data_IF_156607828069
#
_entry.id   IF_156607828069
#
_cell.length_a   1.000
_cell.length_b   1.000
_cell.length_c   1.000
_cell.angle_alpha   90.00
_cell.angle_beta   90.00
_cell.angle_gamma   90.00
#
_symmetry.space_group_name_H-M   'P 1'
#
loop_
_entity.id
_entity.type
_entity.pdbx_description
1 polymer ?
#
# COMPACT_ATOMS: atom_id res chain seq x y z
N UNK A 1 -8.67 38.89 8.89
CA UNK A 1 -8.86 38.04 7.65
C UNK A 1 -9.61 36.92 7.93
N UNK A 2 -11.09 37.09 7.22
CA UNK A 2 -11.61 36.32 7.47
C UNK A 2 -11.17 34.90 5.99
N UNK A 3 -11.62 33.93 6.73
CA UNK A 3 -10.73 32.73 5.45
C UNK A 3 -11.95 32.44 4.51
N UNK A 4 -13.38 32.91 4.58
CA UNK A 4 -14.27 32.53 3.31
C UNK A 4 -13.37 33.46 2.18
N UNK A 5 -13.20 34.56 2.08
CA UNK A 5 -12.74 35.17 0.95
C UNK A 5 -11.60 34.11 0.08
N UNK A 6 -10.77 33.80 0.38
CA UNK A 6 -9.59 32.50 0.00
C UNK A 6 -10.44 31.29 -0.61
N UNK A 7 -11.61 31.43 -0.80
CA UNK A 7 -12.26 30.11 -1.23
C UNK A 7 -12.89 30.43 -2.49
N UNK A 8 -13.37 31.89 -2.24
CA UNK A 8 -14.29 32.03 -3.38
C UNK A 8 -13.26 32.02 -5.35
N UNK A 9 -12.21 32.74 -4.97
CA UNK A 9 -11.06 33.06 -6.13
C UNK A 9 -10.75 31.80 -6.83
N UNK A 10 -10.36 30.64 -6.23
CA UNK A 10 -10.44 29.89 -7.44
C UNK A 10 -11.40 28.97 -7.84
N UNK A 11 -12.76 29.30 -7.70
CA UNK A 11 -13.94 28.97 -8.22
C UNK A 11 -14.50 29.89 -9.86
N UNK A 12 -14.03 30.91 -9.43
CA UNK A 12 -14.06 31.63 -11.24
C UNK A 12 -13.62 31.59 -12.00
N UNK A 13 -13.99 30.86 -12.68
CA UNK A 13 -14.13 30.75 -14.29
C UNK A 13 -12.64 29.41 -14.74
N UNK A 14 -12.94 28.40 -15.61
CA UNK A 14 -13.33 28.75 -17.22
C UNK A 14 -14.60 28.62 -17.93
N UNK A 15 -15.44 29.22 -18.21
CA UNK A 15 -16.43 28.89 -19.36
C UNK A 15 -16.62 27.55 -19.53
N UNK A 16 -17.81 27.49 -18.92
CA UNK A 16 -18.82 26.21 -19.01
C UNK A 16 -20.47 26.97 -19.17
N UNK A 17 -20.83 26.71 -20.85
CA UNK A 17 -22.36 27.14 -21.37
C UNK A 17 -22.93 26.24 -20.66
N UNK A 18 -23.82 27.62 -19.05
CA UNK A 18 -24.86 27.35 -18.63
C UNK A 18 -26.49 27.81 -19.49
N UNK A 19 -27.23 26.65 -19.97
CA UNK A 19 -28.95 26.39 -19.78
C UNK A 19 -29.27 27.27 -18.92
N UNK A 20 -29.44 28.41 -18.97
CA UNK A 20 -30.38 29.16 -18.45
C UNK A 20 -31.88 28.13 -18.10
N UNK A 21 -32.39 28.22 -17.03
CA UNK A 21 -33.50 28.38 -16.63
C UNK A 21 -33.51 28.75 -14.98
N UNK A 22 -34.59 29.64 -14.84
CA UNK A 22 -34.75 30.23 -13.76
C UNK A 22 -36.40 29.60 -13.24
N UNK A 23 -36.88 28.76 -12.14
CA UNK A 23 -37.48 28.55 -11.18
C UNK A 23 -37.23 28.05 -10.01
N UNK A 24 -37.83 29.41 -9.22
CA UNK A 24 -38.20 29.29 -7.66
C UNK A 24 -38.18 27.97 -6.96
N UNK A 25 -38.13 26.99 -6.97
CA UNK A 25 -38.40 25.59 -5.99
C UNK A 25 -37.37 25.59 -4.38
N UNK A 26 -37.32 25.29 -3.65
CA UNK A 26 -36.35 24.78 -2.32
C UNK A 26 -35.17 24.48 -2.73
N UNK A 27 -33.97 25.05 -2.55
CA UNK A 27 -32.71 25.00 -2.66
C UNK A 27 -32.68 23.46 -2.12
N UNK A 28 -32.54 22.36 -2.90
CA UNK A 28 -31.96 20.98 -2.44
C UNK A 28 -30.07 21.53 -2.21
N UNK A 29 -29.64 20.73 -1.48
CA UNK A 29 -28.11 21.08 -1.42
C UNK A 29 -27.55 20.76 -2.42
N UNK A 30 -26.86 21.32 -3.49
CA UNK A 30 -26.08 20.95 -4.70
C UNK A 30 -25.82 19.42 -4.83
N UNK A 31 -25.30 19.15 -3.51
CA UNK A 31 -24.83 17.68 -3.07
C UNK A 31 -26.22 16.58 -3.63
N UNK A 32 -27.24 16.62 -3.34
CA UNK A 32 -28.48 15.96 -3.35
C UNK A 32 -29.59 16.14 -4.26
N UNK A 33 -28.63 16.90 -5.34
CA UNK A 33 -29.47 16.96 -6.99
C UNK A 33 -29.44 15.60 -7.33
N UNK A 34 -30.67 15.43 -8.60
CA UNK A 34 -30.20 14.02 -9.10
C UNK A 34 -29.54 13.63 -9.73
N UNK A 35 -28.77 14.95 -10.57
CA UNK A 35 -27.73 15.42 -11.75
C UNK A 35 -26.65 14.56 -10.83
N UNK A 36 -25.80 15.49 -9.55
CA UNK A 36 -25.18 15.13 -9.17
C UNK A 36 -24.80 13.27 -8.54
N UNK A 37 -26.46 12.84 -8.06
CA UNK A 37 -26.34 11.34 -7.93
C UNK A 37 -25.74 10.53 -9.19
N UNK A 38 -26.61 11.03 -10.70
CA UNK A 38 -26.23 10.26 -11.12
C UNK A 38 -24.81 10.91 -11.76
N UNK A 39 -23.87 11.46 -11.40
CA UNK A 39 -22.34 11.87 -11.66
C UNK A 39 -21.72 11.08 -11.30
N UNK A 40 -22.25 11.41 -9.85
CA UNK A 40 -21.84 10.15 -8.33
C UNK A 40 -21.72 8.93 -8.69
N UNK A 41 -23.05 8.25 -9.41
CA UNK A 41 -22.56 6.54 -9.58
C UNK A 41 -21.46 6.27 -10.80
N UNK A 42 -21.72 7.44 -11.96
CA UNK A 42 -20.74 7.29 -13.10
C UNK A 42 -19.27 7.47 -12.40
N UNK A 43 -18.80 8.14 -11.94
CA UNK A 43 -17.63 8.43 -11.33
C UNK A 43 -17.49 7.12 -10.11
N UNK A 44 -18.11 6.61 -9.28
CA UNK A 44 -18.00 5.45 -8.36
C UNK A 44 -17.45 4.58 -9.66
N UNK A 45 -18.58 4.58 -10.78
CA UNK A 45 -17.84 3.21 -11.54
C UNK A 45 -17.37 3.57 -11.91
N UNK A 46 -16.51 4.68 -12.48
CA UNK A 46 -15.14 4.80 -12.92
C UNK A 46 -14.05 4.64 -11.98
N UNK A 47 -13.98 4.95 -10.63
CA UNK A 47 -13.22 4.61 -9.40
C UNK A 47 -12.96 2.98 -9.06
N UNK A 48 -14.17 2.13 -9.47
CA UNK A 48 -14.45 1.05 -9.43
C UNK A 48 -13.46 0.09 -10.43
N UNK A 49 -12.47 -0.01 -10.53
CA UNK A 49 -11.58 -0.95 -11.20
C UNK A 49 -12.24 -2.53 -11.45
N UNK A 50 -12.83 -2.41 -12.08
CA UNK A 50 -13.51 -3.87 -12.13
C UNK A 50 -12.47 -5.08 -11.51
N UNK A 51 -11.48 -4.91 -12.46
CA UNK A 51 -10.54 -5.60 -12.55
C UNK A 51 -9.29 -5.68 -11.21
N UNK A 52 -9.11 -4.92 -10.51
CA UNK A 52 -8.49 -4.53 -9.33
C UNK A 52 -8.94 -5.76 -8.45
N UNK A 53 -8.20 -6.22 -7.77
CA UNK A 53 -8.08 -7.54 -6.86
C UNK A 53 -7.22 -7.32 -6.21
N UNK A 54 -7.19 -6.88 -4.49
CA UNK A 54 -5.63 -6.63 -4.17
C UNK A 54 -5.51 -8.11 -3.46
N UNK A 55 -6.03 -9.43 -4.19
CA UNK A 55 -5.00 -10.42 -3.78
C UNK A 55 -4.01 -10.64 -4.83
N UNK A 56 -3.94 -9.95 -5.87
CA UNK A 56 -3.21 -9.66 -7.01
C UNK A 56 -1.65 -8.92 -6.75
N UNK A 57 -1.86 -8.22 -5.59
CA UNK A 57 -0.95 -7.22 -5.19
C UNK A 57 -0.72 -7.50 -3.97
N UNK A 58 0.54 -8.55 -3.91
CA UNK A 58 1.45 -9.29 -2.72
C UNK A 58 1.86 -8.13 -1.43
N UNK A 59 1.88 -8.22 -0.18
CA UNK A 59 2.18 -7.41 0.62
C UNK A 59 3.56 -7.01 0.22
N UNK A 60 4.18 -5.32 -0.22
CA UNK A 60 5.54 -5.14 -0.51
C UNK A 60 6.39 -5.56 0.31
N UNK A 61 6.03 -5.50 1.52
CA UNK A 61 6.73 -5.32 3.16
C UNK A 61 6.87 -7.13 3.33
N UNK A 62 5.92 -7.61 2.56
CA UNK A 62 6.01 -9.04 3.30
C UNK A 62 7.38 -9.96 2.86
N UNK A 63 8.35 -10.76 3.61
CA UNK A 63 9.17 -12.04 3.68
C UNK A 63 9.03 -12.83 1.81
N UNK A 64 9.79 -12.58 1.19
CA UNK A 64 9.95 -12.76 -0.23
C UNK A 64 10.03 -14.29 -0.19
N UNK A 65 9.60 -15.40 -0.63
CA UNK A 65 10.09 -16.50 -0.93
C UNK A 65 11.21 -17.02 -1.18
N UNK A 66 12.42 -17.42 -1.07
CA UNK A 66 13.59 -17.06 -1.42
C UNK A 66 13.86 -17.61 -3.37
N UNK A 67 13.99 -16.47 -3.59
CA UNK A 67 14.28 -16.35 -4.85
C UNK A 67 15.53 -17.57 -5.28
N UNK A 68 15.70 -18.39 -6.54
CA UNK A 68 17.03 -19.32 -6.79
C UNK A 68 18.29 -18.25 -7.07
N UNK A 69 17.83 -17.33 -7.04
CA UNK A 69 19.07 -16.37 -7.67
C UNK A 69 19.95 -15.56 -6.52
N UNK A 70 18.54 -15.71 -5.46
CA UNK A 70 19.14 -14.54 -4.17
C UNK A 70 20.75 -15.68 -3.60
N UNK A 71 20.71 -16.95 -3.54
CA UNK A 71 21.65 -18.24 -2.99
C UNK A 71 22.36 -18.20 -4.06
N UNK A 72 23.82 -17.78 -4.17
CA UNK A 72 24.84 -18.71 -4.95
C UNK A 72 24.73 -20.08 -5.14
N UNK A 73 25.18 -20.22 -6.43
CA UNK A 73 25.32 -21.62 -7.00
C UNK A 73 26.15 -22.43 -6.02
N UNK A 74 25.50 -23.63 -5.57
CA UNK A 74 26.35 -24.81 -4.23
C UNK A 74 26.10 -24.32 -2.68
N UNK A 75 25.33 -23.16 -2.64
CA UNK A 75 24.48 -22.94 -1.05
C UNK A 75 23.26 -23.71 -1.08
N UNK A 76 23.49 -24.98 -0.92
CA UNK A 76 22.48 -25.88 -1.06
C UNK A 76 22.12 -26.26 0.79
N UNK A 77 20.33 -25.94 0.87
CA UNK A 77 20.03 -25.98 2.20
C UNK A 77 20.90 -27.59 3.52
N UNK A 78 21.27 -28.27 2.31
CA UNK A 78 22.20 -29.20 3.27
C UNK A 78 23.56 -28.92 3.72
N UNK A 79 24.12 -28.02 2.79
CA UNK A 79 25.43 -27.56 3.34
C UNK A 79 25.01 -26.60 4.65
N UNK A 80 24.17 -25.60 4.57
CA UNK A 80 23.77 -25.04 5.21
C UNK A 80 23.45 -25.66 6.75
N UNK A 81 22.75 -26.92 6.89
CA UNK A 81 22.57 -27.65 7.85
C UNK A 81 24.17 -28.31 8.73
N UNK A 82 24.89 -28.94 7.26
CA UNK A 82 25.99 -29.16 8.01
C UNK A 82 27.07 -27.98 8.36
N UNK A 83 26.88 -26.78 8.25
CA UNK A 83 27.91 -25.79 8.33
C UNK A 83 27.49 -25.31 10.00
N UNK A 84 26.09 -25.49 9.86
CA UNK A 84 25.06 -24.76 11.43
C UNK A 84 25.92 -26.34 12.55
N UNK A 85 25.99 -27.41 12.57
CA UNK A 85 26.71 -28.58 12.79
C UNK A 85 28.06 -28.50 13.43
N UNK A 86 28.91 -28.42 12.45
CA UNK A 86 30.23 -27.83 12.66
C UNK A 86 30.21 -27.04 13.67
N UNK A 87 29.41 -25.36 13.77
CA UNK A 87 29.87 -24.73 14.37
C UNK A 87 29.33 -24.58 15.84
N UNK A 88 28.27 -25.40 16.21
CA UNK A 88 27.37 -25.88 17.10
C UNK A 88 28.90 -27.44 17.84
N UNK A 89 29.15 -28.12 17.46
CA UNK A 89 30.57 -28.53 17.76
C UNK A 89 31.82 -28.11 18.18
N UNK A 90 32.40 -26.92 17.24
CA UNK A 90 33.60 -25.98 17.56
C UNK A 90 33.42 -25.07 19.03
N UNK A 91 31.89 -24.70 19.12
CA UNK A 91 31.32 -23.49 20.64
C UNK A 91 31.51 -24.86 21.37
N UNK A 92 31.48 -25.91 21.61
CA UNK A 92 30.97 -26.96 22.63
C UNK A 92 32.34 -27.41 22.66
N UNK A 93 33.21 -27.26 22.17
CA UNK A 93 34.54 -27.89 22.42
C UNK A 93 35.30 -26.52 22.76
N UNK A 94 35.00 -25.43 22.56
CA UNK A 94 35.69 -24.22 23.00
C UNK A 94 35.21 -23.80 24.54
N UNK A 95 33.51 -24.02 24.64
CA UNK A 95 33.29 -24.10 26.38
C UNK A 95 34.08 -25.11 27.45
N UNK A 96 34.18 -26.28 26.62
CA UNK A 96 34.88 -27.21 27.51
C UNK A 96 36.19 -26.91 27.25
N UNK A 97 36.64 -26.42 26.64
CA UNK A 97 38.49 -25.91 27.15
C UNK A 97 38.50 -25.19 28.15
N UNK A 98 37.34 -23.70 27.51
CA UNK A 98 37.52 -22.89 28.65
C UNK A 98 37.32 -22.96 30.31
N UNK A 99 36.33 -24.51 30.56
CA UNK A 99 36.34 -24.54 31.85
C UNK A 99 37.52 -25.27 32.24
N UNK A 100 37.89 -25.92 31.53
CA UNK A 100 39.37 -26.73 31.80
C UNK A 100 40.17 -26.06 32.33
N UNK A 101 40.89 -24.66 31.95
CA UNK A 101 41.29 -23.80 31.93
C UNK A 101 41.71 -23.00 33.35
N UNK A 102 40.06 -23.21 34.15
CA UNK A 102 39.84 -21.86 34.90
C UNK A 102 39.71 -22.81 36.66
N UNK A 103 40.34 -23.70 36.22
CA UNK A 103 40.12 -24.69 37.21
C UNK A 103 41.34 -24.96 38.27
#
# INVERSE_FOLDING_TARGET
>A
MNSDDLMSDFMSDPAVPTPSDSTKGAVTPAWNSKKFREEYDLYKRRLQDQKFSVADYPDPLAPRPPHPKQYPKGTDPELERRLHALIADVKASLAAEGNRRGA
#
